data_IF_541407854164
#
_entry.id   IF_541407854164
#
_cell.length_a   1.000
_cell.length_b   1.000
_cell.length_c   1.000
_cell.angle_alpha   90.00
_cell.angle_beta   90.00
_cell.angle_gamma   90.00
#
_symmetry.space_group_name_H-M   'P 1'
#
loop_
_entity.id
_entity.type
_entity.pdbx_description
1 polymer ?
#
# COMPACT_ATOMS: atom_id res chain seq x y z
N UNK A 1 -20.04 4.78 -24.19
CA UNK A 1 -20.00 3.51 -25.33
C UNK A 1 -18.57 2.75 -25.34
N UNK A 2 -17.46 3.44 -25.22
CA UNK A 2 -16.04 2.72 -25.38
C UNK A 2 -15.74 1.95 -23.90
N UNK A 3 -16.04 2.60 -23.18
CA UNK A 3 -15.91 2.13 -21.57
C UNK A 3 -16.48 1.38 -21.50
N UNK A 4 -17.84 0.76 -21.38
CA UNK A 4 -18.90 0.32 -21.23
C UNK A 4 -18.62 -1.07 -22.54
N UNK A 5 -17.62 -0.78 -23.19
CA UNK A 5 -17.14 -2.05 -24.17
C UNK A 5 -15.64 -2.33 -23.78
N UNK A 6 -14.85 -1.95 -23.04
CA UNK A 6 -14.05 -2.24 -22.30
C UNK A 6 -14.13 -3.07 -21.15
N UNK A 7 -15.11 -2.71 -20.36
CA UNK A 7 -15.74 -3.62 -19.08
C UNK A 7 -16.28 -4.79 -19.72
N UNK A 8 -17.15 -5.09 -20.23
CA UNK A 8 -17.64 -6.17 -21.10
C UNK A 8 -16.66 -7.64 -21.72
N UNK A 9 -15.35 -6.72 -21.95
CA UNK A 9 -14.15 -7.63 -22.25
C UNK A 9 -13.90 -8.35 -21.16
N UNK A 10 -13.68 -8.05 -19.50
CA UNK A 10 -13.46 -8.65 -18.60
C UNK A 10 -14.59 -9.34 -17.49
N UNK A 11 -15.62 -8.44 -18.05
CA UNK A 11 -16.93 -9.30 -16.75
C UNK A 11 -18.11 -9.80 -17.84
N UNK A 12 -19.00 -10.01 -17.34
CA UNK A 12 -20.62 -10.30 -17.83
C UNK A 12 -20.78 -9.12 -18.22
N UNK A 13 -22.50 -9.09 -19.31
CA UNK A 13 -22.94 -7.85 -19.53
C UNK A 13 -23.67 -7.10 -18.66
N UNK A 14 -23.95 -7.80 -17.44
CA UNK A 14 -24.68 -6.91 -16.23
C UNK A 14 -23.67 -6.75 -15.09
N UNK A 15 -22.64 -7.30 -14.70
CA UNK A 15 -21.74 -6.83 -13.85
C UNK A 15 -20.97 -5.29 -14.52
N UNK A 16 -20.75 -5.61 -15.71
CA UNK A 16 -19.78 -4.23 -16.68
C UNK A 16 -20.62 -2.92 -16.37
N UNK A 17 -21.85 -3.15 -16.70
CA UNK A 17 -23.23 -1.97 -16.94
C UNK A 17 -23.26 -1.54 -15.08
N UNK A 18 -23.18 -2.49 -13.97
CA UNK A 18 -23.29 -2.01 -12.95
C UNK A 18 -22.38 -1.11 -12.08
N UNK A 19 -20.99 -1.73 -12.61
CA UNK A 19 -19.69 -1.32 -12.77
C UNK A 19 -19.58 0.30 -13.32
N UNK A 20 -19.83 -0.11 -14.49
CA UNK A 20 -19.56 1.29 -15.17
C UNK A 20 -20.59 2.30 -14.41
N UNK A 21 -22.13 2.24 -14.17
CA UNK A 21 -22.55 2.96 -13.27
C UNK A 21 -21.83 2.87 -11.79
N UNK A 22 -21.86 2.48 -11.58
CA UNK A 22 -20.48 2.79 -10.19
C UNK A 22 -19.24 3.67 -10.68
N UNK A 23 -18.68 3.63 -11.67
CA UNK A 23 -17.75 4.49 -11.42
C UNK A 23 -18.27 6.05 -12.43
N UNK A 24 -19.05 6.34 -13.02
CA UNK A 24 -19.78 7.30 -13.29
C UNK A 24 -20.82 7.92 -12.51
N UNK A 25 -21.19 7.13 -10.99
CA UNK A 25 -21.36 7.99 -9.89
C UNK A 25 -19.98 8.51 -9.28
N UNK A 26 -19.11 7.68 -9.20
CA UNK A 26 -17.85 8.29 -8.57
C UNK A 26 -17.77 9.32 -9.07
N UNK A 27 -17.36 9.31 -10.70
CA UNK A 27 -16.99 10.15 -11.39
C UNK A 27 -17.67 11.62 -11.82
N UNK A 28 -18.96 11.71 -11.36
CA UNK A 28 -20.07 12.93 -10.84
C UNK A 28 -20.06 13.63 -9.59
N UNK A 29 -19.37 12.81 -8.60
CA UNK A 29 -19.82 13.30 -7.22
C UNK A 29 -18.08 13.55 -7.22
N UNK A 30 -16.70 13.31 -7.66
CA UNK A 30 -15.35 13.79 -7.62
C UNK A 30 -15.73 15.31 -8.35
N UNK A 31 -16.16 15.07 -9.67
CA UNK A 31 -16.31 16.67 -10.50
C UNK A 31 -17.12 17.67 -9.94
N UNK A 32 -18.12 16.75 -8.74
CA UNK A 32 -19.29 18.08 -7.90
C UNK A 32 -18.26 18.89 -6.58
N UNK A 33 -17.00 17.86 -6.37
CA UNK A 33 -16.35 18.31 -5.22
C UNK A 33 -14.86 18.77 -5.49
N UNK A 34 -14.66 19.21 -7.51
CA UNK A 34 -13.98 20.27 -7.58
C UNK A 34 -12.41 19.79 -8.19
N UNK A 35 -11.76 20.19 -8.20
CA UNK A 35 -10.63 20.04 -8.73
C UNK A 35 -9.38 20.13 -7.17
N UNK A 36 -9.46 19.28 -6.93
CA UNK A 36 -8.09 19.16 -5.71
C UNK A 36 -6.99 20.10 -5.62
N UNK A 37 -6.83 20.84 -5.19
CA UNK A 37 -4.94 21.52 -4.90
C UNK A 37 -4.52 20.80 -4.10
N UNK A 38 -3.16 20.51 -4.23
CA UNK A 38 -1.74 19.99 -2.88
C UNK A 38 -1.76 20.82 -1.40
N UNK A 39 -2.16 21.58 -1.70
CA UNK A 39 -1.93 22.86 -0.27
C UNK A 39 -3.56 22.31 0.25
N UNK A 40 -4.04 21.76 0.24
CA UNK A 40 -5.75 21.18 0.93
C UNK A 40 -5.36 19.74 1.31
N UNK A 41 -3.65 19.24 1.45
CA UNK A 41 -3.70 18.02 1.95
C UNK A 41 -3.05 18.08 3.43
N UNK A 42 -3.12 19.79 3.88
CA UNK A 42 -2.02 19.93 5.00
C UNK A 42 -3.15 20.56 5.67
N UNK A 43 -4.60 20.74 5.11
CA UNK A 43 -5.39 22.00 6.00
C UNK A 43 -6.23 20.66 6.64
N UNK A 44 -6.49 21.15 7.84
CA UNK A 44 -7.87 20.80 8.89
C UNK A 44 -7.60 19.44 8.96
N UNK A 45 -9.01 18.27 9.23
CA UNK A 45 -8.15 16.89 9.17
C UNK A 45 -7.82 16.43 8.24
N UNK A 46 -7.97 16.74 7.19
CA UNK A 46 -6.79 15.79 6.15
C UNK A 46 -5.45 15.98 6.43
N UNK A 47 -5.19 17.59 7.49
CA UNK A 47 -3.50 18.06 7.23
C UNK A 47 -3.28 16.85 8.18
N UNK A 48 -4.08 16.75 9.52
CA UNK A 48 -3.78 15.58 10.85
C UNK A 48 -3.39 14.13 9.73
N UNK A 49 -4.32 13.59 9.28
CA UNK A 49 -3.98 12.41 8.38
C UNK A 49 -3.12 12.28 7.28
N UNK A 50 -2.19 13.49 6.96
CA UNK A 50 -1.05 13.26 6.24
C UNK A 50 -0.57 13.53 7.08
N UNK A 51 -0.28 14.05 8.45
CA UNK A 51 0.97 13.90 9.29
C UNK A 51 0.98 12.70 9.97
N UNK A 52 0.16 11.80 10.15
CA UNK A 52 0.02 10.35 10.53
C UNK A 52 0.99 9.85 9.93
N UNK A 53 0.39 9.62 8.51
CA UNK A 53 0.91 9.09 7.37
C UNK A 53 1.78 9.11 7.14
N UNK A 54 2.72 10.81 7.42
CA UNK A 54 4.05 10.71 6.59
C UNK A 54 4.83 9.86 8.51
N UNK A 55 4.30 10.44 9.65
CA UNK A 55 5.20 9.60 10.76
C UNK A 55 5.35 7.87 11.08
N UNK A 56 3.34 7.57 10.21
CA UNK A 56 4.22 6.09 9.89
C UNK A 56 4.87 5.63 8.63
N UNK A 57 5.12 6.04 7.42
CA UNK A 57 6.24 5.73 6.57
C UNK A 57 7.53 6.00 7.04
N UNK A 58 7.75 6.74 7.63
CA UNK A 58 9.39 7.20 8.34
C UNK A 58 9.69 6.57 9.49
N UNK A 59 8.58 5.97 10.38
CA UNK A 59 8.32 4.92 11.21
C UNK A 59 8.72 3.47 10.25
N UNK A 60 8.39 2.95 8.89
CA UNK A 60 8.25 1.96 8.62
C UNK A 60 9.51 1.94 7.90
N UNK A 61 10.57 2.86 7.03
CA UNK A 61 11.78 2.91 6.64
C UNK A 61 12.18 2.92 7.11
N UNK A 62 12.41 3.77 8.91
CA UNK A 62 13.60 4.05 9.86
C UNK A 62 13.75 2.47 10.44
N UNK A 63 12.57 1.42 10.39
CA UNK A 63 12.69 0.41 11.22
C UNK A 63 13.31 -0.49 10.27
N UNK A 64 12.64 -0.90 8.84
CA UNK A 64 12.96 -1.57 8.05
C UNK A 64 14.30 -1.62 7.12
N UNK A 65 14.88 -0.21 7.40
CA UNK A 65 16.41 -0.10 6.56
C UNK A 65 16.92 -0.40 7.86
N UNK A 66 17.06 0.52 9.23
CA UNK A 66 17.83 0.53 9.85
C UNK A 66 18.41 -0.88 10.49
N UNK A 67 17.24 -1.88 10.54
CA UNK A 67 17.19 -3.56 10.97
C UNK A 67 17.55 -4.36 10.03
N UNK A 68 17.43 -4.04 8.54
CA UNK A 68 17.84 -5.15 7.94
C UNK A 68 19.21 -4.57 7.58
N UNK A 69 19.85 -3.35 7.05
CA UNK A 69 21.27 -2.88 7.10
C UNK A 69 22.20 -3.31 8.32
N UNK A 70 21.40 -2.68 9.27
CA UNK A 70 22.25 -2.90 10.75
C UNK A 70 22.64 -4.39 11.02
N UNK A 71 21.55 -5.09 11.24
CA UNK A 71 21.80 -6.63 11.62
C UNK A 71 22.32 -7.37 10.68
N UNK A 72 22.02 -6.96 9.36
CA UNK A 72 23.02 -7.96 8.25
C UNK A 72 24.72 -7.40 8.36
N UNK A 73 25.14 -6.54 8.09
CA UNK A 73 26.19 -5.98 8.36
C UNK A 73 27.18 -6.69 9.23
N UNK A 74 26.69 -6.69 10.74
CA UNK A 74 27.15 -7.14 11.90
C UNK A 74 26.59 -8.99 12.06
N UNK A 75 25.81 -9.18 11.56
CA UNK A 75 25.37 -10.55 11.56
C UNK A 75 26.41 -11.17 10.60
N UNK A 76 26.44 -10.68 9.70
CA UNK A 76 27.84 -11.82 8.41
C UNK A 76 28.67 -11.56 9.13
N UNK A 77 29.20 -10.73 9.62
CA UNK A 77 30.82 -10.86 10.05
C UNK A 77 30.77 -11.59 10.93
N UNK A 78 30.10 -11.81 11.95
CA UNK A 78 30.49 -12.61 12.77
C UNK A 78 30.30 -14.03 13.00
N UNK A 79 29.04 -14.83 11.96
CA UNK A 79 29.15 -16.12 11.35
C UNK A 79 29.57 -16.50 10.45
N UNK A 80 30.32 -15.34 9.57
CA UNK A 80 31.12 -15.84 8.38
C UNK A 80 30.12 -16.25 7.50
N UNK A 81 29.22 -15.71 7.08
CA UNK A 81 27.66 -15.94 5.97
C UNK A 81 28.28 -14.74 5.27
N UNK A 82 28.14 -14.70 3.69
CA UNK A 82 28.37 -13.73 3.05
C UNK A 82 27.03 -12.87 2.88
N UNK A 83 27.03 -11.43 3.00
CA UNK A 83 25.91 -10.77 3.15
C UNK A 83 25.03 -11.05 2.26
N UNK A 84 25.31 -11.18 1.03
CA UNK A 84 23.84 -11.81 0.09
C UNK A 84 23.38 -13.14 0.32
N UNK A 85 23.50 -14.10 0.90
CA UNK A 85 23.00 -14.84 1.31
C UNK A 85 21.95 -14.10 2.14
N UNK A 86 22.65 -13.61 3.29
CA UNK A 86 21.57 -12.88 4.24
C UNK A 86 20.41 -12.44 4.07
N UNK A 87 20.86 -11.33 3.02
CA UNK A 87 19.74 -10.55 2.13
C UNK A 87 19.10 -10.78 1.13
N UNK A 88 19.33 -12.48 0.52
CA UNK A 88 18.46 -13.17 -0.31
C UNK A 88 17.38 -14.38 0.72
N UNK A 89 17.87 -14.46 2.19
CA UNK A 89 17.12 -15.41 2.77
C UNK A 89 15.99 -14.04 3.36
N UNK A 90 16.50 -12.69 3.84
CA UNK A 90 15.33 -11.83 4.38
C UNK A 90 14.45 -11.53 3.37
N UNK A 91 14.62 -11.49 2.39
CA UNK A 91 14.11 -11.11 1.15
C UNK A 91 12.70 -12.52 0.88
N UNK A 92 13.45 -13.24 1.10
CA UNK A 92 12.11 -14.26 1.41
C UNK A 92 11.38 -13.99 2.23
N UNK A 93 12.24 -14.41 3.42
CA UNK A 93 10.89 -13.82 5.03
C UNK A 93 10.17 -12.82 4.76
N UNK A 94 10.77 -11.79 4.16
CA UNK A 94 9.52 -10.71 3.71
C UNK A 94 7.92 -10.76 2.38
N UNK A 95 8.77 -11.69 1.76
CA UNK A 95 7.90 -12.14 0.60
C UNK A 95 6.63 -13.00 1.70
N UNK A 96 7.42 -14.32 2.30
CA UNK A 96 6.68 -15.08 3.12
C UNK A 96 6.03 -13.95 3.92
N UNK A 97 6.31 -13.33 4.86
CA UNK A 97 5.42 -12.68 5.83
C UNK A 97 4.35 -12.18 5.46
N UNK A 98 4.38 -11.76 4.34
CA UNK A 98 3.28 -10.87 3.29
C UNK A 98 1.93 -11.89 3.23
N UNK A 99 1.89 -12.69 3.11
CA UNK A 99 0.46 -13.90 3.40
C UNK A 99 -0.26 -13.76 4.64
N UNK A 100 0.68 -13.81 5.59
CA UNK A 100 0.26 -13.88 6.60
C UNK A 100 -0.06 -12.53 7.50
N UNK A 101 0.37 -11.64 6.61
CA UNK A 101 0.46 -10.11 7.18
C UNK A 101 -1.22 -9.82 6.68
N UNK A 102 -1.87 -10.12 5.75
CA UNK A 102 -2.89 -10.29 4.67
C UNK A 102 -4.20 -10.96 5.55
N UNK A 103 -3.60 -12.32 5.72
CA UNK A 103 -4.86 -12.51 6.90
C UNK A 103 -5.05 -12.54 7.99
N UNK A 104 -3.64 -11.65 8.76
CA UNK A 104 -3.66 -10.84 10.03
C UNK A 104 -4.98 -9.71 9.79
N UNK A 105 -4.41 -8.72 8.56
CA UNK A 105 -5.06 -7.33 8.82
C UNK A 105 -6.34 -7.84 8.55
N UNK A 106 -7.12 -8.61 7.89
CA UNK A 106 -8.46 -8.12 7.93
C UNK A 106 -8.97 -9.86 9.35
N UNK A 107 -8.81 -10.18 10.09
CA UNK A 107 -8.92 -10.34 11.37
C UNK A 107 -8.55 -9.23 12.60
N UNK A 108 -7.63 -8.89 12.78
CA UNK A 108 -7.60 -7.79 14.06
C UNK A 108 -7.41 -6.22 13.56
N UNK A 109 -7.76 -6.50 12.83
CA UNK A 109 -7.90 -4.80 12.20
C UNK A 109 -6.65 -3.93 11.81
N UNK A 110 -6.33 -2.94 11.09
CA UNK A 110 -4.97 -2.05 11.24
C UNK A 110 -4.55 -0.91 11.90
N UNK A 111 -5.34 -1.29 12.89
CA UNK A 111 -4.73 -0.54 14.75
C UNK A 111 -4.18 -1.46 15.58
N UNK A 112 -4.14 -2.72 15.29
CA UNK A 112 -3.31 -3.93 16.30
C UNK A 112 -2.31 -3.54 16.45
#
# INVERSE_FOLDING_TARGET
>A
DEALRSLRLVRDAEQAAAELHEIEAACSTAAALGVPRWRELFVGFVGKLTAVGVALQLLQVGTLIGLQFGLALGFAQSIGISRDRLQTVMSMLNFAMTLPSMYLVERVGRRA
#
